data_IF_722054616133
#
_entry.id   IF_722054616133
#
_cell.length_a   1.000
_cell.length_b   1.000
_cell.length_c   1.000
_cell.angle_alpha   90.00
_cell.angle_beta   90.00
_cell.angle_gamma   90.00
#
_symmetry.space_group_name_H-M   'P 1'
#
loop_
_entity.id
_entity.type
_entity.pdbx_description
1 polymer ?
#
# COMPACT_ATOMS: atom_id res chain seq x y z
N UNK A 1 -10.37 21.22 -19.24
CA UNK A 1 -10.49 19.92 -19.85
C UNK A 1 -11.17 18.79 -18.96
N UNK A 2 -11.72 18.19 -20.40
CA UNK A 2 -12.69 16.79 -20.35
C UNK A 2 -12.78 16.27 -19.38
N UNK A 3 -13.47 15.70 -18.67
CA UNK A 3 -13.42 15.12 -16.98
C UNK A 3 -13.93 13.48 -17.83
N UNK A 4 -12.65 13.00 -18.39
CA UNK A 4 -12.45 11.46 -18.98
C UNK A 4 -12.47 11.16 -17.74
N UNK A 5 -12.47 9.06 -17.66
CA UNK A 5 -13.43 8.86 -18.35
C UNK A 5 -14.90 9.12 -17.90
N UNK A 6 -16.21 8.80 -19.18
CA UNK A 6 -17.45 9.55 -17.94
C UNK A 6 -17.97 7.99 -17.57
N UNK A 7 -19.31 8.19 -16.92
CA UNK A 7 -19.58 6.76 -16.08
C UNK A 7 -19.68 5.31 -17.00
N UNK A 8 -19.95 5.65 -18.21
CA UNK A 8 -20.17 4.68 -18.90
C UNK A 8 -18.90 3.64 -19.45
N UNK A 9 -17.54 4.12 -19.07
CA UNK A 9 -16.21 4.21 -20.05
C UNK A 9 -16.18 2.46 -19.26
N UNK A 10 -16.27 1.53 -20.06
CA UNK A 10 -15.59 0.11 -19.34
C UNK A 10 -14.26 0.34 -18.62
N UNK A 11 -14.00 0.07 -16.74
CA UNK A 11 -13.08 0.08 -16.37
C UNK A 11 -12.42 -1.73 -16.33
N UNK A 12 -11.52 -1.81 -16.98
CA UNK A 12 -10.64 -3.14 -16.54
C UNK A 12 -9.79 -2.89 -15.32
N UNK A 13 -9.36 -3.57 -14.31
CA UNK A 13 -8.99 -4.31 -13.39
C UNK A 13 -7.50 -5.12 -13.19
N UNK A 14 -6.32 -4.59 -13.06
CA UNK A 14 -5.01 -5.37 -12.73
C UNK A 14 -4.46 -4.99 -11.84
N UNK A 15 -4.42 -5.73 -10.55
CA UNK A 15 -4.30 -4.87 -9.14
C UNK A 15 -4.88 -4.36 -8.67
N UNK A 16 -4.08 -3.07 -8.49
CA UNK A 16 -4.36 -1.66 -7.92
C UNK A 16 -4.59 -0.54 -8.88
N UNK A 17 -4.37 -1.15 -10.30
CA UNK A 17 -4.54 0.22 -11.78
C UNK A 17 -5.67 -0.80 -12.06
N UNK A 18 -6.62 0.63 -12.22
CA UNK A 18 -7.66 0.92 -13.14
C UNK A 18 -7.46 1.02 -14.70
N UNK A 19 -7.65 0.89 -15.52
CA UNK A 19 -7.59 1.04 -16.48
C UNK A 19 -8.70 0.72 -17.45
N UNK A 20 -8.85 2.18 -18.64
CA UNK A 20 -9.65 2.02 -19.66
C UNK A 20 -9.54 2.98 -20.46
N UNK A 21 -10.11 2.70 -21.54
CA UNK A 21 -9.85 2.86 -23.07
C UNK A 21 -11.32 4.31 -23.63
N UNK A 22 -10.87 4.86 -24.17
CA UNK A 22 -11.74 6.26 -24.63
C UNK A 22 -10.83 6.71 -25.47
N UNK A 23 -11.63 6.26 -27.29
CA UNK A 23 -11.39 6.95 -28.21
C UNK A 23 -10.23 6.05 -28.73
N UNK A 24 -9.96 4.89 -28.42
CA UNK A 24 -8.87 4.63 -28.89
C UNK A 24 -7.30 4.83 -28.21
N UNK A 25 -7.72 5.75 -26.88
CA UNK A 25 -6.83 5.90 -26.30
C UNK A 25 -6.58 5.39 -24.76
N UNK A 26 -5.50 4.17 -24.12
CA UNK A 26 -5.65 3.67 -22.72
C UNK A 26 -4.87 4.77 -22.35
N UNK A 27 -5.90 4.44 -20.94
CA UNK A 27 -6.02 5.60 -19.47
C UNK A 27 -5.48 4.97 -18.56
N UNK A 28 -4.59 4.98 -17.48
CA UNK A 28 -4.23 3.93 -16.52
C UNK A 28 -4.15 4.69 -15.00
N UNK A 29 -4.75 4.49 -13.93
CA UNK A 29 -5.23 5.04 -12.39
C UNK A 29 -4.87 4.42 -11.68
N UNK A 30 -4.61 4.21 -10.44
CA UNK A 30 -4.25 3.73 -9.63
C UNK A 30 -5.60 3.59 -8.96
N UNK A 31 -6.50 3.09 -7.80
CA UNK A 31 -7.66 2.71 -7.49
C UNK A 31 -7.25 3.65 -6.54
N UNK A 32 -8.31 4.33 -6.26
CA UNK A 32 -8.53 5.51 -4.93
C UNK A 32 -8.29 7.11 -5.96
N UNK A 33 -7.29 7.16 -6.65
CA UNK A 33 -6.65 8.47 -7.72
C UNK A 33 -7.98 8.55 -8.21
N UNK A 34 -8.30 10.02 -8.35
CA UNK A 34 -9.10 10.64 -9.66
C UNK A 34 -8.89 10.69 -10.71
N UNK A 35 -7.15 11.12 -10.79
CA UNK A 35 -6.65 11.74 -11.69
C UNK A 35 -6.46 10.19 -12.76
N UNK A 36 -6.84 10.40 -14.12
CA UNK A 36 -6.32 9.37 -14.74
C UNK A 36 -5.07 10.11 -16.41
N UNK A 37 -3.65 8.94 -16.34
CA UNK A 37 -2.75 9.16 -17.42
C UNK A 37 -2.68 8.68 -18.62
N UNK A 38 -2.86 9.43 -19.64
CA UNK A 38 -2.87 8.61 -20.83
C UNK A 38 -1.37 7.66 -20.92
N UNK A 39 -1.89 6.31 -21.60
CA UNK A 39 -0.50 5.90 -21.70
C UNK A 39 -0.33 5.68 -23.15
N UNK A 40 0.85 6.59 -23.73
CA UNK A 40 1.54 6.67 -24.97
C UNK A 40 2.21 5.73 -25.51
N UNK A 41 1.57 4.95 -25.80
CA UNK A 41 2.20 3.43 -27.06
C UNK A 41 3.20 4.51 -27.92
N UNK A 42 4.24 4.28 -27.34
CA UNK A 42 5.68 4.33 -28.23
C UNK A 42 5.84 3.25 -28.80
N UNK A 43 5.19 3.04 -30.10
CA UNK A 43 5.39 1.65 -31.08
C UNK A 43 6.22 0.62 -30.82
N UNK A 44 5.87 -0.78 -29.97
CA UNK A 44 6.50 -1.78 -30.06
C UNK A 44 5.25 -2.74 -29.52
N UNK A 45 5.15 -3.71 -30.09
CA UNK A 45 4.96 -5.20 -29.27
C UNK A 45 5.67 -5.31 -28.46
N UNK A 46 5.14 -4.58 -27.50
CA UNK A 46 5.45 -6.05 -26.21
C UNK A 46 4.15 -6.60 -25.70
N UNK A 47 4.24 -7.35 -26.16
CA UNK A 47 3.99 -8.60 -25.81
C UNK A 47 5.56 -9.80 -24.88
N UNK A 48 5.48 -9.28 -24.15
CA UNK A 48 6.91 -9.27 -23.14
C UNK A 48 5.80 -9.46 -22.10
N UNK A 49 6.43 -10.76 -21.37
CA UNK A 49 6.53 -11.00 -19.81
C UNK A 49 7.42 -9.80 -19.16
N UNK A 50 6.20 -8.65 -18.94
CA UNK A 50 6.65 -7.79 -18.35
C UNK A 50 6.89 -8.42 -16.86
N UNK A 51 7.83 -8.83 -16.31
CA UNK A 51 8.66 -9.06 -15.37
C UNK A 51 7.61 -7.56 -14.47
N UNK A 52 7.00 -7.75 -13.83
CA UNK A 52 6.54 -6.52 -13.03
C UNK A 52 7.13 -6.24 -11.74
N UNK A 53 7.10 -4.98 -11.41
CA UNK A 53 8.53 -4.45 -10.73
C UNK A 53 7.80 -5.07 -9.28
N UNK A 54 8.72 -5.49 -8.56
CA UNK A 54 8.39 -5.67 -6.99
C UNK A 54 8.20 -4.17 -6.58
N UNK A 55 7.32 -3.85 -5.82
CA UNK A 55 7.05 -2.76 -4.91
C UNK A 55 6.53 -2.88 -3.54
N UNK A 56 6.94 -2.35 -2.74
CA UNK A 56 6.50 -1.65 -1.67
C UNK A 56 5.32 -0.54 -1.27
N UNK A 57 3.98 -0.99 -1.03
CA UNK A 57 3.40 -0.29 -0.60
C UNK A 57 2.65 0.50 1.09
N UNK A 58 2.28 1.35 1.23
CA UNK A 58 1.72 1.39 2.52
C UNK A 58 -0.09 1.10 1.96
N UNK A 59 -0.81 -0.11 2.55
CA UNK A 59 -2.01 -0.56 2.66
C UNK A 59 -3.01 0.47 3.54
N UNK A 60 -4.08 0.96 3.32
CA UNK A 60 -4.87 1.58 4.90
C UNK A 60 -6.58 0.48 4.87
N UNK A 61 -6.54 0.41 5.69
CA UNK A 61 -8.13 -0.44 5.57
C UNK A 61 -9.20 0.37 6.53
N UNK A 62 -10.20 0.15 6.30
CA UNK A 62 -11.40 0.92 7.06
C UNK A 62 -11.98 -0.35 8.10
N UNK A 63 -11.83 0.61 9.52
CA UNK A 63 -12.50 -0.22 10.85
C UNK A 63 -14.03 0.44 10.95
N UNK A 64 -14.17 0.06 12.37
CA UNK A 64 -15.71 0.25 12.80
C UNK A 64 -15.73 1.88 12.44
N UNK A 65 -16.68 2.45 12.77
CA UNK A 65 -17.31 3.56 12.75
C UNK A 65 -16.44 4.42 13.80
N UNK A 66 -16.04 5.56 13.24
CA UNK A 66 -15.16 6.49 14.70
C UNK A 66 -13.71 5.73 15.10
N UNK A 67 -13.59 4.93 14.43
CA UNK A 67 -12.09 3.65 14.57
C UNK A 67 -10.70 4.73 13.72
N UNK A 68 -10.14 5.15 13.86
CA UNK A 68 -9.03 5.35 12.89
C UNK A 68 -8.50 4.03 12.00
N UNK A 69 -8.11 4.34 10.93
CA UNK A 69 -7.58 3.37 9.45
C UNK A 69 -6.46 2.29 10.10
N UNK A 70 -6.50 1.14 9.70
CA UNK A 70 -5.79 0.04 10.10
C UNK A 70 -4.86 0.01 8.62
N UNK A 71 -3.39 0.25 9.25
CA UNK A 71 -2.58 0.12 8.45
C UNK A 71 -1.50 -1.09 7.94
N UNK A 72 -1.11 -1.42 7.06
CA UNK A 72 -0.58 -2.50 6.77
C UNK A 72 0.88 -2.30 5.41
N UNK A 73 1.69 -3.06 5.65
CA UNK A 73 3.08 -2.76 4.49
C UNK A 73 2.65 -4.28 3.56
N UNK A 74 2.23 -3.87 2.24
CA UNK A 74 2.23 -4.78 1.52
C UNK A 74 3.03 -4.73 0.10
N UNK A 75 3.79 -6.23 0.04
CA UNK A 75 4.89 -6.06 -0.96
C UNK A 75 4.66 -7.16 -1.95
N UNK A 76 4.50 -6.72 -3.12
CA UNK A 76 3.58 -7.34 -4.11
C UNK A 76 4.43 -7.23 -5.99
N UNK A 77 4.71 -7.93 -6.65
CA UNK A 77 4.34 -7.10 -8.28
C UNK A 77 3.48 -6.80 -8.56
N UNK A 78 3.07 -5.78 -9.78
CA UNK A 78 1.65 -5.71 -9.60
C UNK A 78 1.19 -5.82 -10.57
N UNK A 79 0.08 -6.22 -10.32
CA UNK A 79 -1.04 -7.24 -10.58
C UNK A 79 -1.42 -8.67 -10.13
N UNK A 80 -0.37 -8.89 -9.01
CA UNK A 80 -0.04 -10.22 -7.86
C UNK A 80 -0.84 -10.21 -6.49
N UNK A 81 -0.83 -10.94 -6.15
CA UNK A 81 -1.18 -11.39 -4.50
C UNK A 81 0.42 -11.07 -3.79
N UNK A 82 0.60 -10.42 -2.93
CA UNK A 82 1.77 -10.59 -2.32
C UNK A 82 1.48 -10.77 -0.74
N UNK A 83 2.79 -10.22 -0.06
CA UNK A 83 3.08 -10.42 1.77
C UNK A 83 2.71 -9.09 1.57
N UNK A 84 1.62 -9.30 3.20
CA UNK A 84 0.90 -8.26 4.53
C UNK A 84 1.99 -8.33 5.22
N UNK A 85 2.54 -7.08 5.84
CA UNK A 85 3.11 -7.23 7.15
C UNK A 85 2.17 -6.16 8.15
N UNK A 86 1.87 -6.32 9.22
CA UNK A 86 0.88 -5.68 9.90
C UNK A 86 1.05 -6.03 11.84
N UNK A 87 0.86 -5.08 12.54
CA UNK A 87 0.12 -5.60 13.91
C UNK A 87 -1.39 -5.62 14.13
N UNK A 88 -1.76 -6.29 14.91
CA UNK A 88 -3.35 -6.53 15.33
C UNK A 88 -3.62 -6.55 16.57
N UNK A 89 -5.00 -6.34 17.05
CA UNK A 89 -4.94 -6.35 18.35
C UNK A 89 -5.48 -4.99 18.93
N UNK A 90 -5.39 -4.74 20.19
CA UNK A 90 -5.87 -3.94 20.96
C UNK A 90 -4.85 -2.80 20.92
N UNK A 91 -4.63 -1.44 21.41
CA UNK A 91 -4.35 -0.65 21.46
C UNK A 91 -2.67 -0.39 22.89
N UNK A 92 -3.58 -1.61 23.51
CA UNK A 92 -2.81 -2.04 24.65
C UNK A 92 -1.79 -2.95 24.66
N UNK A 93 -2.24 -3.92 23.48
CA UNK A 93 -1.76 -5.32 23.29
C UNK A 93 -1.93 -5.82 22.18
N UNK A 94 -0.79 -4.82 20.88
CA UNK A 94 -0.84 -5.15 19.71
C UNK A 94 0.40 -6.21 19.39
N UNK A 95 0.46 -7.57 18.41
CA UNK A 95 1.14 -8.46 18.22
C UNK A 95 1.30 -8.34 16.11
N UNK A 96 2.27 -8.37 16.35
CA UNK A 96 2.33 -9.10 14.70
C UNK A 96 2.22 -9.88 14.06
N UNK A 97 1.17 -9.57 13.14
CA UNK A 97 0.31 -11.06 12.74
C UNK A 97 0.37 -10.49 10.78
N UNK A 98 1.63 -11.21 10.20
CA UNK A 98 1.76 -10.48 9.21
C UNK A 98 0.92 -12.15 8.22
N UNK A 99 0.42 -12.00 6.67
CA UNK A 99 0.21 -12.81 6.25
C UNK A 99 0.77 -14.15 6.00
N UNK A 100 0.07 -15.43 6.02
CA UNK A 100 0.24 -16.96 6.15
C UNK A 100 1.31 -17.18 4.37
N UNK A 101 0.33 -16.70 4.01
CA UNK A 101 0.29 -16.66 1.85
C UNK A 101 0.65 -15.29 1.41
N UNK A 102 0.71 -15.37 0.31
CA UNK A 102 0.66 -14.45 -0.78
C UNK A 102 -1.29 -14.22 -0.63
N UNK A 103 -2.11 -13.17 -0.79
CA UNK A 103 -3.16 -12.70 -1.03
C UNK A 103 -2.97 -11.43 -1.42
N UNK A 104 -4.26 -11.28 -2.44
CA UNK A 104 -4.35 -9.56 -3.25
C UNK A 104 -5.44 -9.06 -1.79
N UNK A 105 -4.60 -8.32 -1.37
CA UNK A 105 -5.20 -7.38 -0.02
C UNK A 105 -5.98 -6.25 -0.89
N UNK A 106 -6.67 -5.86 -1.99
CA UNK A 106 -7.22 -5.44 -3.05
C UNK A 106 -8.94 -5.74 -2.67
N UNK A 107 -8.76 -7.02 -2.85
CA UNK A 107 -10.48 -8.18 -2.53
C UNK A 107 -10.88 -7.89 -1.38
N UNK A 108 -10.16 -7.18 -0.20
CA UNK A 108 -10.74 -7.33 0.87
C UNK A 108 -11.84 -5.90 1.14
N UNK A 109 -12.93 -6.20 1.17
CA UNK A 109 -14.50 -5.52 1.42
C UNK A 109 -13.85 -3.91 2.06
N UNK A 110 -12.90 -4.27 3.65
CA UNK A 110 -12.36 -3.32 4.41
C UNK A 110 -11.23 -2.36 3.08
N UNK A 111 -10.74 -2.79 2.25
CA UNK A 111 -9.91 -1.56 1.48
C UNK A 111 -10.37 -0.53 1.07
N UNK A 112 -9.33 0.71 1.57
CA UNK A 112 -9.61 1.80 1.21
C UNK A 112 -8.37 2.60 0.08
N UNK A 113 -7.31 2.53 0.56
CA UNK A 113 -6.19 3.57 -0.02
C UNK A 113 -4.98 2.38 -0.21
N UNK A 114 -4.43 2.44 -1.14
CA UNK A 114 -2.87 1.82 -1.62
C UNK A 114 -1.61 2.98 -2.16
N UNK A 115 -0.82 3.20 -1.22
CA UNK A 115 0.30 4.10 -1.36
C UNK A 115 1.54 3.63 -2.12
N UNK A 116 2.05 3.74 -2.90
CA UNK A 116 3.40 3.03 -3.25
C UNK A 116 4.58 3.64 -2.89
N UNK A 117 5.55 2.93 -1.76
CA UNK A 117 6.31 3.97 -1.24
C UNK A 117 7.89 3.50 -1.84
N UNK A 118 8.16 2.69 -2.83
CA UNK A 118 8.66 2.08 -3.22
C UNK A 118 9.01 0.94 -4.43
N UNK A 119 9.76 0.81 -5.51
CA UNK A 119 10.32 -0.08 -6.20
C UNK A 119 11.38 -0.84 -5.63
N UNK A 120 10.89 -1.82 -5.43
CA UNK A 120 12.40 -2.68 -4.60
C UNK A 120 12.82 -3.85 -5.36
N UNK A 121 14.09 -4.30 -5.08
CA UNK A 121 14.64 -5.82 -5.48
C UNK A 121 14.02 -6.93 -4.81
N UNK A 122 14.59 -7.90 -4.94
CA UNK A 122 14.09 -9.39 -4.26
C UNK A 122 14.52 -9.14 -2.92
N UNK A 123 16.18 -8.28 -3.16
CA UNK A 123 16.59 -8.86 -1.75
C UNK A 123 16.53 -7.10 -0.63
N UNK A 124 16.11 -6.19 -1.36
CA UNK A 124 15.69 -4.88 -0.47
C UNK A 124 14.03 -5.91 -0.16
N UNK A 125 13.15 -6.34 -0.65
CA UNK A 125 11.90 -6.83 -0.34
C UNK A 125 12.39 -7.93 1.05
N UNK A 126 13.04 -8.84 1.68
CA UNK A 126 13.71 -9.31 2.20
C UNK A 126 14.08 -8.23 3.44
N UNK A 127 15.09 -7.22 3.06
CA UNK A 127 15.05 -6.63 4.16
C UNK A 127 13.65 -6.14 4.96
N UNK A 128 12.66 -5.72 3.95
CA UNK A 128 11.25 -4.92 4.18
C UNK A 128 10.95 -6.01 5.55
N UNK A 129 11.05 -7.19 5.18
CA UNK A 129 10.69 -8.22 5.90
C UNK A 129 11.69 -8.47 7.39
N UNK A 130 12.50 -8.27 7.02
CA UNK A 130 13.15 -8.14 8.74
C UNK A 130 12.80 -7.43 9.32
N UNK A 131 13.44 -6.14 8.47
CA UNK A 131 12.91 -4.78 9.52
C UNK A 131 11.40 -4.97 10.22
N UNK A 132 9.60 -5.17 9.33
CA UNK A 132 8.90 -5.58 10.09
C UNK A 132 9.13 -6.53 10.91
N UNK A 133 9.66 -7.53 10.93
CA UNK A 133 9.45 -9.14 11.95
C UNK A 133 10.29 -7.78 13.25
N UNK A 134 11.30 -7.64 12.97
CA UNK A 134 11.58 -7.02 14.41
C UNK A 134 11.60 -6.13 14.91
N UNK A 135 10.82 -5.27 14.04
CA UNK A 135 9.97 -3.73 14.69
C UNK A 135 8.50 -4.36 15.99
N UNK A 136 9.08 -3.89 17.22
CA UNK A 136 8.24 -4.25 18.21
C UNK A 136 6.91 -3.85 18.43
N UNK A 137 5.68 -4.17 18.17
CA UNK A 137 4.13 -4.23 18.29
C UNK A 137 3.92 -3.34 19.09
N UNK A 138 3.39 -1.86 19.52
CA UNK A 138 2.95 -1.17 20.20
C UNK A 138 2.38 -2.14 21.64
N UNK A 139 2.44 -1.81 23.27
CA UNK A 139 1.96 -1.98 23.83
C UNK A 139 1.99 -0.76 25.08
N UNK A 140 1.24 -0.63 25.07
CA UNK A 140 0.81 -0.08 26.65
C UNK A 140 0.11 -0.77 28.05
N UNK A 141 0.87 -0.08 28.95
CA UNK A 141 0.19 -0.98 30.63
C UNK A 141 -1.58 -0.87 31.26
N UNK A 142 -1.88 0.27 29.94
CA UNK A 142 -3.43 0.88 30.10
C UNK A 142 -3.74 1.55 29.23
N UNK A 143 -5.05 1.66 28.79
CA UNK A 143 -5.65 2.44 27.90
C UNK A 143 -5.00 4.43 27.76
N UNK A 144 -5.35 4.23 29.13
CA UNK A 144 -4.59 5.55 28.86
C UNK A 144 -3.41 6.25 29.01
N UNK A 145 -2.66 4.81 28.78
CA UNK A 145 -0.90 5.58 28.41
C UNK A 145 -0.73 4.85 26.96
N UNK A 146 -1.76 4.43 26.36
CA UNK A 146 -1.80 4.58 24.74
C UNK A 146 -1.05 5.65 24.30
N UNK A 147 -0.17 5.45 23.51
CA UNK A 147 0.66 6.81 22.36
C UNK A 147 0.71 6.22 21.07
N UNK A 148 0.15 5.22 20.77
CA UNK A 148 0.86 4.40 19.99
C UNK A 148 0.06 3.38 19.26
N UNK A 149 -0.96 3.31 17.92
CA UNK A 149 -0.85 2.14 17.43
C UNK A 149 -0.50 1.09 16.59
N UNK A 150 -1.19 0.57 15.73
CA UNK A 150 -1.16 0.19 14.13
C UNK A 150 -0.62 1.30 13.03
N UNK A 151 -0.96 2.43 13.46
CA UNK A 151 -0.69 3.46 12.26
C UNK A 151 1.48 3.66 12.77
N UNK A 152 1.17 4.17 14.18
CA UNK A 152 2.42 4.19 14.45
C UNK A 152 3.41 3.44 14.15
N UNK A 153 3.18 1.84 14.53
CA UNK A 153 4.12 0.77 14.29
C UNK A 153 4.55 0.98 12.37
N UNK A 154 3.98 1.21 11.96
CA UNK A 154 3.79 1.10 10.66
C UNK A 154 4.62 2.22 10.07
N UNK A 155 4.86 3.64 10.72
CA UNK A 155 5.80 4.98 10.20
C UNK A 155 6.93 4.49 10.92
N UNK A 156 7.24 3.48 11.76
CA UNK A 156 8.83 3.28 12.36
C UNK A 156 9.13 2.03 11.33
N UNK A 157 8.48 1.14 10.79
CA UNK A 157 9.11 0.73 9.99
C UNK A 157 9.01 1.06 8.39
N UNK A 158 8.45 2.13 8.21
CA UNK A 158 9.07 2.84 7.14
C UNK A 158 10.06 3.91 7.45
N UNK A 159 10.34 4.70 8.57
CA UNK A 159 11.41 4.98 9.28
C UNK A 159 13.08 4.30 8.55
N UNK A 160 13.04 2.81 9.42
CA UNK A 160 13.75 2.21 9.31
C UNK A 160 14.04 1.68 8.18
N UNK A 161 13.04 1.76 6.86
CA UNK A 161 13.56 1.51 5.78
C UNK A 161 13.76 3.19 5.00
N UNK A 162 13.49 3.97 5.31
CA UNK A 162 14.15 5.26 4.80
C UNK A 162 16.16 5.49 5.15
N UNK A 163 15.73 5.12 6.27
CA UNK A 163 17.51 4.64 6.81
C UNK A 163 18.36 3.80 6.23
N UNK A 164 17.87 2.72 5.42
CA UNK A 164 18.78 1.58 4.50
C UNK A 164 18.28 2.30 3.25
N UNK A 165 17.52 3.45 2.98
CA UNK A 165 17.72 4.04 1.43
C UNK A 165 16.83 3.40 0.73
N UNK A 166 15.95 2.16 1.25
CA UNK A 166 14.76 1.67 0.15
C UNK A 166 13.97 2.78 0.24
N UNK A 167 13.17 3.23 1.29
CA UNK A 167 12.15 4.47 0.75
C UNK A 167 12.63 5.72 0.59
N UNK A 168 11.95 6.53 0.07
CA UNK A 168 12.42 8.21 0.23
C UNK A 168 12.12 8.88 1.60
N UNK A 169 12.71 9.66 2.34
CA UNK A 169 12.30 10.28 3.24
C UNK A 169 11.07 11.02 2.61
N UNK A 170 10.87 11.76 1.52
CA UNK A 170 9.39 12.63 1.27
C UNK A 170 8.35 11.63 1.20
N UNK A 171 8.40 9.79 1.17
CA UNK A 171 6.94 9.20 1.79
C UNK A 171 7.01 8.53 2.54
N UNK A 172 7.84 8.79 3.72
CA UNK A 172 8.03 8.66 5.19
C UNK A 172 7.25 10.10 5.55
N UNK A 173 7.98 11.48 5.01
CA UNK A 173 6.78 12.56 5.61
C UNK A 173 5.33 12.61 5.16
N UNK A 174 4.81 12.02 3.71
CA UNK A 174 3.68 11.83 3.26
C UNK A 174 3.25 10.67 4.14
N UNK A 175 3.27 9.54 4.88
CA UNK A 175 3.01 8.64 5.73
C UNK A 175 2.82 9.64 7.00
N UNK A 176 3.72 9.75 7.81
CA UNK A 176 3.35 11.01 8.81
C UNK A 176 1.87 11.94 8.88
N UNK A 177 2.13 12.53 8.02
CA UNK A 177 0.75 13.22 7.75
C UNK A 177 -0.49 12.58 7.46
N UNK A 178 -0.41 12.05 7.51
CA UNK A 178 -1.90 10.85 7.70
C UNK A 178 -2.00 10.25 8.54
N UNK A 179 -1.37 9.91 9.59
CA UNK A 179 -1.86 9.66 10.41
C UNK A 179 -2.62 10.13 11.60
N UNK A 180 -3.53 9.30 12.04
CA UNK A 180 -4.59 9.54 12.54
C UNK A 180 -4.61 9.55 14.09
N UNK A 181 -5.78 10.87 14.77
CA UNK A 181 -5.05 10.30 16.35
C UNK A 181 -6.19 8.98 16.99
N UNK A 182 -5.57 8.70 18.00
CA UNK A 182 -5.97 7.84 19.06
C UNK A 182 -6.40 7.90 20.08
#
# INVERSE_FOLDING_TARGET
MSGYPTSDTLISRIGVSEFCEVNGRQFKRKRGVQEWTEIFDSGGLAKDTEQTSLCVSLVQHTQAPGEPLHWSLFVTREGKAGWVYQVKGDAEFMNYQPSDNQIDITMSETFLNMYNLATVTEEQATIVKEIAEQEPPPRAPSRAAVIEDFQGWTVRVIAKLVERGIVESSKLNMTRSMVQQI
#
